data_IF_602845294858
#
_entry.id   IF_602845294858
#
_cell.length_a   1.000
_cell.length_b   1.000
_cell.length_c   1.000
_cell.angle_alpha   90.00
_cell.angle_beta   90.00
_cell.angle_gamma   90.00
#
_symmetry.space_group_name_H-M   'P 1'
#
loop_
_entity.id
_entity.type
_entity.pdbx_description
1 polymer ?
#
# COMPACT_ATOMS: atom_id res chain seq x y z
N UNK A 1 9.98 20.90 -27.42
CA UNK A 1 9.81 19.76 -27.56
C UNK A 1 8.79 19.73 -26.73
N UNK A 2 7.38 18.93 -26.84
CA UNK A 2 6.34 18.68 -25.88
C UNK A 2 6.63 17.24 -26.16
N UNK A 3 7.26 17.13 -24.43
CA UNK A 3 7.36 15.54 -24.21
C UNK A 3 6.14 15.22 -23.93
N UNK A 4 5.59 13.59 -23.90
CA UNK A 4 4.64 12.65 -23.94
C UNK A 4 4.64 12.41 -22.87
N UNK A 5 3.18 12.97 -22.21
CA UNK A 5 2.48 12.67 -20.81
C UNK A 5 2.89 11.16 -20.06
N UNK A 6 2.81 10.38 -18.91
CA UNK A 6 3.66 9.43 -18.50
C UNK A 6 2.15 8.54 -18.94
N UNK A 7 0.74 8.90 -19.47
CA UNK A 7 -0.22 8.12 -19.74
C UNK A 7 0.31 7.87 -21.16
N UNK A 8 0.66 8.72 -22.08
CA UNK A 8 0.94 8.51 -23.49
C UNK A 8 2.21 7.22 -23.67
N UNK A 9 3.12 7.82 -22.85
CA UNK A 9 4.29 6.78 -22.41
C UNK A 9 3.98 5.48 -22.17
N UNK A 10 3.11 5.53 -20.97
CA UNK A 10 2.24 4.02 -21.10
C UNK A 10 1.64 3.28 -21.32
N UNK A 11 0.59 3.87 -22.07
CA UNK A 11 -0.10 3.18 -23.40
C UNK A 11 0.97 2.81 -24.95
N UNK A 12 1.93 3.67 -25.11
CA UNK A 12 2.78 3.42 -26.56
C UNK A 12 3.80 2.30 -25.62
N UNK A 13 3.63 1.61 -24.37
CA UNK A 13 4.82 0.53 -24.33
C UNK A 13 4.13 -1.32 -24.88
N UNK A 14 5.56 -1.60 -25.21
CA UNK A 14 5.11 -2.71 -25.88
C UNK A 14 4.94 -3.83 -24.66
N UNK A 15 3.91 -4.08 -24.70
CA UNK A 15 3.94 -4.92 -22.93
C UNK A 15 4.20 -6.57 -23.39
N UNK A 16 4.22 -7.18 -22.95
CA UNK A 16 4.65 -8.72 -22.89
C UNK A 16 3.21 -9.20 -22.22
N UNK A 17 3.08 -10.26 -22.71
CA UNK A 17 2.47 -11.40 -21.56
C UNK A 17 2.18 -11.31 -20.82
N UNK A 18 1.55 -11.74 -19.58
CA UNK A 18 2.15 -11.58 -18.06
C UNK A 18 2.63 -13.09 -18.02
N UNK A 19 2.36 -14.16 -18.94
CA UNK A 19 2.84 -15.66 -18.74
C UNK A 19 4.71 -15.94 -18.96
N UNK A 20 4.87 -14.50 -19.97
CA UNK A 20 6.55 -14.60 -20.46
C UNK A 20 6.98 -13.28 -19.05
N UNK A 21 6.63 -12.61 -18.51
CA UNK A 21 7.23 -12.17 -16.90
C UNK A 21 7.20 -13.05 -16.12
N UNK A 22 5.92 -13.79 -15.74
CA UNK A 22 6.00 -15.22 -14.63
C UNK A 22 7.10 -16.17 -15.44
N UNK A 23 7.41 -16.65 -16.10
CA UNK A 23 8.62 -17.39 -16.89
C UNK A 23 9.86 -16.70 -16.53
N UNK A 24 9.93 -15.38 -16.21
CA UNK A 24 11.31 -14.68 -16.27
C UNK A 24 11.69 -15.02 -14.72
N UNK A 25 10.29 -15.06 -13.55
CA UNK A 25 10.51 -15.75 -12.17
C UNK A 25 10.36 -17.16 -11.66
N UNK A 26 10.46 -18.24 -12.99
CA UNK A 26 10.55 -19.70 -12.76
C UNK A 26 9.33 -19.62 -12.23
N UNK A 27 7.65 -19.01 -12.32
CA UNK A 27 6.19 -18.93 -12.30
C UNK A 27 5.95 -19.89 -13.63
N UNK A 28 5.40 -20.90 -13.56
CA UNK A 28 4.24 -21.96 -14.36
C UNK A 28 3.09 -21.01 -14.71
N UNK A 29 2.56 -21.20 -15.53
CA UNK A 29 1.09 -20.61 -16.49
C UNK A 29 0.07 -21.07 -14.91
N UNK A 30 0.17 -22.05 -15.05
CA UNK A 30 -1.24 -22.71 -14.04
C UNK A 30 -1.27 -22.48 -12.45
N UNK A 31 0.18 -21.36 -12.15
CA UNK A 31 0.13 -20.53 -10.99
C UNK A 31 -0.49 -19.58 -10.81
N UNK A 32 -0.75 -19.15 -12.27
CA UNK A 32 -1.14 -17.76 -12.00
C UNK A 32 -2.85 -17.59 -12.25
N UNK A 33 -3.59 -16.60 -11.48
CA UNK A 33 -5.09 -16.44 -11.59
C UNK A 33 -4.90 -14.95 -12.62
N UNK A 34 -5.38 -15.14 -13.91
CA UNK A 34 -5.10 -13.82 -14.97
C UNK A 34 -6.28 -12.76 -14.90
N UNK A 35 -6.04 -12.12 -14.95
CA UNK A 35 -6.67 -10.92 -15.30
C UNK A 35 -6.20 -10.44 -16.58
N UNK A 36 -6.87 -10.51 -17.69
CA UNK A 36 -6.47 -10.38 -19.06
C UNK A 36 -5.39 -10.80 -19.01
N UNK A 37 -4.32 -10.46 -20.42
CA UNK A 37 -3.43 -10.89 -20.75
C UNK A 37 -1.63 -10.32 -19.92
N UNK A 38 -2.33 -8.90 -19.79
CA UNK A 38 -0.80 -8.03 -18.93
C UNK A 38 -1.32 -7.87 -17.28
N UNK A 39 -1.40 -8.73 -16.56
CA UNK A 39 -1.56 -8.77 -15.04
C UNK A 39 -1.86 -10.45 -14.43
N UNK A 40 -1.93 -10.47 -13.58
CA UNK A 40 -2.50 -11.86 -12.84
C UNK A 40 -1.87 -11.98 -11.43
N UNK A 41 -2.66 -12.47 -10.55
CA UNK A 41 -2.30 -12.76 -9.67
C UNK A 41 -1.58 -13.67 -9.15
N UNK A 42 -0.84 -14.21 -7.54
CA UNK A 42 -0.44 -15.43 -7.42
C UNK A 42 -1.21 -16.31 -6.84
N UNK A 43 -1.40 -17.60 -7.36
CA UNK A 43 -2.22 -18.99 -6.69
C UNK A 43 -1.22 -18.97 -5.07
N UNK A 44 -2.14 -19.00 -3.69
CA UNK A 44 -2.03 -19.43 -2.82
C UNK A 44 -0.88 -20.71 -2.76
N UNK A 45 -1.37 -21.83 -3.54
CA UNK A 45 -0.55 -22.72 -3.66
C UNK A 45 1.05 -22.39 -4.14
N UNK A 46 0.80 -21.91 -5.39
CA UNK A 46 2.47 -21.23 -5.62
C UNK A 46 3.13 -20.61 -4.25
N UNK A 47 2.64 -19.81 -3.94
CA UNK A 47 3.26 -18.60 -2.32
C UNK A 47 3.18 -19.53 -1.50
N UNK A 48 2.64 -20.74 -1.64
CA UNK A 48 3.52 -21.95 0.33
C UNK A 48 4.14 -22.68 -0.25
N UNK A 49 4.45 -23.29 -1.90
CA UNK A 49 5.26 -24.11 -1.96
C UNK A 49 6.77 -23.04 -2.06
N UNK A 50 6.96 -21.65 -2.30
CA UNK A 50 8.16 -21.32 -1.91
C UNK A 50 8.57 -20.96 -0.83
N UNK A 51 8.12 -21.07 0.64
CA UNK A 51 8.49 -21.12 1.79
C UNK A 51 10.17 -21.95 2.04
N UNK A 52 10.60 -22.75 1.38
CA UNK A 52 11.79 -23.57 1.44
C UNK A 52 12.87 -22.99 0.87
N UNK A 53 12.64 -21.67 0.07
CA UNK A 53 13.44 -21.20 -0.75
C UNK A 53 14.09 -20.13 0.05
N UNK A 54 15.28 -19.83 -0.54
CA UNK A 54 16.29 -19.06 0.19
C UNK A 54 15.86 -17.85 -0.04
N UNK A 55 16.11 -16.56 0.93
CA UNK A 55 15.67 -15.04 0.81
C UNK A 55 16.81 -14.56 -0.75
N UNK A 56 16.09 -13.85 -1.73
CA UNK A 56 16.99 -12.62 -2.38
C UNK A 56 17.73 -11.50 -1.41
N UNK A 57 18.11 -10.81 -2.28
CA UNK A 57 19.22 -8.98 -0.85
C UNK A 57 17.69 -8.26 -1.21
N UNK A 58 17.10 -8.05 -0.20
CA UNK A 58 16.32 -6.63 0.25
C UNK A 58 16.75 -5.35 0.07
N UNK A 59 15.90 -4.37 -0.73
CA UNK A 59 16.64 -3.02 -0.73
C UNK A 59 15.93 -1.58 -0.93
N UNK A 60 15.51 -1.59 0.34
CA UNK A 60 14.90 -0.41 0.47
C UNK A 60 14.75 0.83 -0.18
N UNK A 61 14.08 1.55 -1.05
CA UNK A 61 14.26 3.16 -1.20
C UNK A 61 13.68 3.91 -0.31
N UNK A 62 14.22 4.74 -0.06
CA UNK A 62 13.58 6.12 0.97
C UNK A 62 13.72 7.50 0.51
N UNK A 63 13.10 8.51 1.09
CA UNK A 63 14.03 9.59 0.56
C UNK A 63 13.81 10.81 1.44
N UNK A 64 14.67 12.11 1.35
CA UNK A 64 14.38 12.87 2.46
C UNK A 64 12.79 13.03 2.81
N UNK A 65 12.84 14.49 3.77
CA UNK A 65 11.49 14.47 4.00
C UNK A 65 10.75 14.91 3.04
N UNK A 66 9.58 14.88 2.82
CA UNK A 66 8.26 14.89 1.50
C UNK A 66 8.30 16.45 1.31
N UNK A 67 8.33 17.04 -0.04
CA UNK A 67 8.04 18.22 -0.56
C UNK A 67 7.17 18.27 -1.60
N UNK A 68 6.42 19.66 -1.52
CA UNK A 68 5.24 19.57 -2.75
C UNK A 68 5.80 18.87 -4.33
N UNK A 69 7.10 19.22 -4.23
CA UNK A 69 7.46 19.07 -6.02
C UNK A 69 7.71 17.46 -6.18
N UNK A 70 7.76 16.63 -5.13
CA UNK A 70 8.04 15.00 -4.88
C UNK A 70 9.53 15.14 -4.64
N UNK A 71 9.94 13.65 -4.35
CA UNK A 71 11.28 13.37 -4.27
C UNK A 71 11.80 12.35 -5.32
N UNK A 72 10.89 11.76 -6.28
CA UNK A 72 11.42 10.91 -6.93
C UNK A 72 11.65 9.43 -6.45
N UNK A 73 11.23 9.33 -5.29
CA UNK A 73 11.14 7.99 -4.90
C UNK A 73 10.46 6.62 -6.10
N UNK A 74 9.54 6.69 -6.63
CA UNK A 74 9.20 5.48 -7.49
C UNK A 74 9.68 5.74 -8.55
N UNK A 75 10.17 6.52 -9.42
CA UNK A 75 10.84 6.65 -10.80
C UNK A 75 12.15 6.26 -9.93
N UNK A 76 12.69 6.53 -9.23
CA UNK A 76 14.17 5.86 -8.52
C UNK A 76 14.18 4.10 -8.13
N UNK A 77 12.79 3.98 -7.97
CA UNK A 77 12.61 2.32 -7.36
C UNK A 77 12.94 1.33 -9.12
N UNK A 78 12.19 2.18 -9.69
CA UNK A 78 11.26 1.61 -10.75
C UNK A 78 12.87 1.32 -11.58
N UNK A 79 13.60 2.46 -12.06
CA UNK A 79 14.41 2.84 -12.61
C UNK A 79 15.86 1.93 -12.04
N UNK A 80 16.40 1.76 -10.98
CA UNK A 80 17.12 0.89 -10.10
C UNK A 80 16.65 -0.94 -10.36
N UNK A 81 15.45 -1.26 -10.44
CA UNK A 81 14.91 -2.48 -10.56
C UNK A 81 15.46 -2.73 -12.53
N UNK A 82 15.24 -1.85 -13.26
CA UNK A 82 15.46 -1.75 -14.43
C UNK A 82 17.02 -1.96 -15.12
N UNK A 83 17.44 -0.81 -14.13
CA UNK A 83 19.24 -0.92 -14.36
C UNK A 83 19.50 -2.28 -13.88
N UNK A 84 19.41 -2.88 -12.35
CA UNK A 84 19.69 -4.11 -12.48
C UNK A 84 19.65 -5.59 -13.42
N UNK A 85 18.64 -5.36 -14.11
CA UNK A 85 17.98 -6.39 -14.52
C UNK A 85 18.80 -6.00 -16.24
N UNK A 86 19.12 -4.73 -16.67
CA UNK A 86 19.65 -4.49 -17.68
C UNK A 86 21.54 -4.81 -17.53
N UNK A 87 22.02 -5.15 -16.14
CA UNK A 87 23.54 -5.62 -15.98
C UNK A 87 23.15 -7.45 -15.40
N UNK A 88 21.93 -7.74 -16.04
CA UNK A 88 21.86 -9.57 -16.10
C UNK A 88 21.45 -10.13 -14.74
N UNK A 89 21.14 -8.87 -13.56
CA UNK A 89 21.01 -9.74 -12.34
C UNK A 89 19.12 -10.05 -12.37
N UNK A 90 18.61 -10.71 -11.52
CA UNK A 90 17.11 -11.57 -11.50
C UNK A 90 16.75 -10.57 -10.49
N UNK A 91 15.96 -8.91 -10.64
CA UNK A 91 15.76 -8.35 -9.82
C UNK A 91 13.81 -8.09 -10.41
N UNK A 92 13.46 -7.81 -9.26
CA UNK A 92 12.01 -7.29 -9.20
C UNK A 92 11.58 -6.10 -8.15
N UNK A 93 10.62 -5.59 -8.42
CA UNK A 93 9.66 -4.35 -7.60
C UNK A 93 8.34 -4.56 -6.58
N UNK A 94 8.61 -4.27 -5.69
CA UNK A 94 6.64 -4.22 -5.05
C UNK A 94 6.68 -2.89 -4.57
N UNK A 95 5.89 -2.87 -5.19
CA UNK A 95 4.89 -1.48 -4.86
C UNK A 95 3.47 -1.42 -4.09
N UNK A 96 3.23 -0.21 -3.59
CA UNK A 96 1.95 -0.71 -2.87
C UNK A 96 1.30 -0.68 -3.94
N UNK A 97 -0.41 -0.76 -4.21
CA UNK A 97 -1.56 0.04 -4.85
C UNK A 97 -2.07 1.40 -4.54
N UNK A 98 -2.31 2.21 -5.59
CA UNK A 98 -3.13 3.75 -5.33
C UNK A 98 -3.85 3.67 -5.41
N UNK A 99 -4.68 4.48 -4.49
CA UNK A 99 -5.93 4.84 -4.14
C UNK A 99 -6.64 5.48 -4.78
N UNK A 100 -8.14 5.65 -5.04
CA UNK A 100 -8.60 6.06 -6.07
C UNK A 100 -8.83 7.68 -5.35
N UNK A 101 -8.56 8.11 -4.44
CA UNK A 101 -8.88 9.63 -3.61
C UNK A 101 -7.47 10.13 -4.23
N UNK A 102 -6.55 9.89 -3.90
CA UNK A 102 -5.63 10.77 -4.47
C UNK A 102 -5.09 10.55 -5.99
N UNK A 103 -5.35 9.42 -6.82
CA UNK A 103 -5.75 8.95 -8.34
C UNK A 103 -6.52 10.47 -9.24
N UNK A 104 -7.06 11.00 -8.39
CA UNK A 104 -8.16 11.66 -8.93
C UNK A 104 -7.93 13.65 -8.20
N UNK A 105 -6.99 13.19 -6.94
CA UNK A 105 -6.92 14.29 -6.08
C UNK A 105 -5.32 14.96 -6.81
N UNK A 106 -4.83 15.95 -6.52
CA UNK A 106 -3.17 16.56 -6.53
C UNK A 106 -2.47 15.81 -7.02
N UNK A 107 -1.90 14.38 -6.49
CA UNK A 107 -1.29 13.64 -6.48
C UNK A 107 -0.79 12.91 -7.76
N UNK A 108 -1.99 12.68 -8.68
CA UNK A 108 -2.11 12.06 -9.74
C UNK A 108 -1.76 10.33 -9.21
N UNK A 109 -1.77 9.61 -10.03
CA UNK A 109 -1.51 8.13 -9.92
C UNK A 109 -0.14 8.04 -9.59
N UNK A 110 0.49 6.46 -8.89
CA UNK A 110 1.13 6.66 -8.10
C UNK A 110 2.40 4.75 -8.75
N UNK A 111 2.21 4.70 -10.26
CA UNK A 111 2.97 3.80 -10.86
C UNK A 111 4.34 4.12 -11.04
N UNK A 112 4.61 5.49 -10.67
CA UNK A 112 6.05 6.28 -11.40
C UNK A 112 5.91 6.98 -12.54
N UNK A 113 6.63 7.27 -13.21
CA UNK A 113 6.30 8.69 -14.15
C UNK A 113 7.50 8.88 -15.50
N UNK A 114 7.67 9.22 -16.53
CA UNK A 114 8.36 9.00 -17.26
C UNK A 114 8.33 7.76 -18.26
N UNK A 115 9.87 7.30 -18.27
CA UNK A 115 9.80 5.93 -18.82
C UNK A 115 10.77 4.98 -17.46
N UNK A 116 10.09 5.54 -16.30
CA UNK A 116 10.16 4.71 -15.24
C UNK A 116 9.04 4.58 -14.27
N UNK A 117 8.21 3.69 -15.22
CA UNK A 117 6.48 3.41 -15.07
C UNK A 117 6.46 1.66 -14.77
N UNK A 118 5.42 1.48 -13.67
CA UNK A 118 4.82 -0.10 -14.05
C UNK A 118 3.56 0.04 -14.36
N UNK A 119 3.30 -1.27 -15.05
CA UNK A 119 1.81 -1.15 -16.29
C UNK A 119 1.27 -2.28 -16.00
N UNK A 120 -0.02 -2.04 -16.37
CA UNK A 120 -0.51 -1.40 -17.17
C UNK A 120 -0.99 -0.15 -15.78
N UNK A 121 -0.84 0.81 -16.70
CA UNK A 121 -1.20 2.10 -15.67
C UNK A 121 -2.23 2.67 -15.39
N UNK A 122 -2.98 2.56 -16.24
CA UNK A 122 -4.23 2.85 -16.26
C UNK A 122 -5.33 1.98 -14.91
N UNK A 123 -4.73 0.50 -15.81
CA UNK A 123 -5.67 -0.15 -14.29
C UNK A 123 -5.23 -0.11 -13.44
N UNK A 124 -3.73 -0.01 -12.84
CA UNK A 124 -3.41 -0.19 -11.59
C UNK A 124 -4.07 1.01 -10.58
N UNK A 125 -4.39 2.16 -12.09
CA UNK A 125 -4.79 3.70 -11.04
C UNK A 125 -5.93 3.80 -10.61
N UNK A 126 -6.66 2.38 -11.28
CA UNK A 126 -8.28 2.60 -10.95
C UNK A 126 -8.79 1.21 -10.15
N UNK A 127 -9.44 0.13 -10.66
CA UNK A 127 -9.50 -0.83 -10.31
C UNK A 127 -9.35 -1.81 -10.46
N UNK A 128 -8.11 -2.13 -10.90
CA UNK A 128 -6.87 -3.17 -10.84
C UNK A 128 -7.31 -4.34 -11.36
N UNK A 129 -7.36 -5.25 -9.77
CA UNK A 129 -7.69 -6.70 -9.67
C UNK A 129 -8.79 -6.60 -8.27
N UNK A 130 -9.39 -5.13 -8.33
CA UNK A 130 -10.78 -5.65 -7.16
C UNK A 130 -10.19 -5.77 -5.63
N UNK A 131 -9.19 -5.40 -5.59
CA UNK A 131 -8.32 -5.86 -3.81
C UNK A 131 -9.13 -4.79 -3.06
N UNK A 132 -9.05 -3.43 -3.26
CA UNK A 132 -9.35 -1.91 -2.90
C UNK A 132 -10.91 -2.48 -2.72
N UNK A 133 -11.62 -2.62 -3.50
CA UNK A 133 -13.29 -2.96 -3.85
C UNK A 133 -13.22 -4.01 -2.58
N UNK A 134 -12.06 -5.45 -2.47
CA UNK A 134 -12.66 -6.23 -1.26
C UNK A 134 -12.26 -5.92 0.18
N UNK A 135 -11.34 -5.10 0.36
CA UNK A 135 -11.26 -3.91 1.27
C UNK A 135 -12.15 -3.66 2.25
N UNK A 136 -12.65 -2.77 0.99
CA UNK A 136 -13.85 -1.84 1.53
C UNK A 136 -15.09 -2.34 1.88
N UNK A 137 -15.60 -3.55 1.09
CA UNK A 137 -16.71 -4.18 1.19
C UNK A 137 -16.53 -5.31 2.73
N UNK A 138 -15.20 -5.55 2.99
CA UNK A 138 -14.64 -6.37 4.54
C UNK A 138 -15.09 -5.45 5.30
N UNK A 139 -14.56 -4.47 5.01
CA UNK A 139 -15.15 -3.15 6.06
C UNK A 139 -16.48 -2.78 6.23
N UNK A 140 -16.59 -2.54 5.53
CA UNK A 140 -18.17 -2.06 5.77
C UNK A 140 -18.91 -3.13 6.31
N UNK A 141 -18.67 -4.60 5.67
CA UNK A 141 -19.96 -5.30 6.54
C UNK A 141 -19.02 -5.76 7.77
N UNK A 142 -18.54 -5.17 8.30
CA UNK A 142 -17.59 -5.31 9.58
C UNK A 142 -19.29 -4.17 10.32
N UNK A 143 -18.69 -3.15 9.92
CA UNK A 143 -19.93 -1.87 10.31
C UNK A 143 -21.58 -2.04 9.76
N UNK A 144 -21.70 -2.78 9.43
CA UNK A 144 -23.32 -3.61 8.84
C UNK A 144 -23.66 -4.34 9.95
N UNK A 145 -22.35 -5.40 10.28
CA UNK A 145 -22.86 -6.22 11.35
C UNK A 145 -23.05 -5.58 13.06
N UNK A 146 -22.16 -4.72 13.29
CA UNK A 146 -22.62 -3.78 14.77
C UNK A 146 -23.76 -3.40 14.62
N UNK A 147 -23.93 -2.68 13.49
CA UNK A 147 -25.33 -1.97 13.39
C UNK A 147 -26.74 -3.03 14.00
N UNK A 148 -26.59 -4.09 12.84
CA UNK A 148 -27.67 -4.95 12.90
C UNK A 148 -27.47 -5.45 14.59
N UNK A 149 -26.54 -5.91 14.71
CA UNK A 149 -25.97 -6.76 16.29
C UNK A 149 -26.82 -5.45 17.20
N UNK A 150 -26.79 -4.69 17.06
CA UNK A 150 -27.21 -3.46 17.97
C UNK A 150 -28.63 -3.18 17.86
N UNK A 151 -29.32 -3.52 16.49
CA UNK A 151 -30.72 -3.22 16.08
C UNK A 151 -31.65 -4.65 16.66
N UNK A 152 -30.75 -5.95 17.03
CA UNK A 152 -31.82 -6.84 16.74
C UNK A 152 -31.53 -7.25 18.77
N UNK A 153 -30.65 -7.82 19.53
CA UNK A 153 -30.79 -8.10 20.48
C UNK A 153 -29.96 -7.33 21.65
N UNK A 154 -28.39 -7.15 20.92
CA UNK A 154 -27.35 -6.56 21.41
C UNK A 154 -27.06 -7.22 22.42
N UNK A 155 -26.53 -8.35 22.65
CA UNK A 155 -26.11 -9.14 23.44
C UNK A 155 -25.22 -9.20 24.02
N UNK A 156 -23.85 -8.18 23.40
CA UNK A 156 -22.98 -7.82 23.99
C UNK A 156 -23.10 -6.74 24.70
N UNK A 157 -23.85 -5.58 25.23
CA UNK A 157 -24.35 -4.60 25.70
C UNK A 157 -23.56 -3.98 24.99
N UNK A 158 -23.29 -3.34 23.64
CA UNK A 158 -22.33 -2.38 22.85
C UNK A 158 -23.11 -0.80 23.10
N UNK A 159 -22.50 0.17 23.54
CA UNK A 159 -23.21 1.69 23.78
C UNK A 159 -22.57 2.00 22.48
N UNK A 160 -23.93 2.53 21.62
CA UNK A 160 -24.10 2.79 20.43
C UNK A 160 -23.18 4.16 20.30
N UNK A 161 -23.13 4.74 21.55
CA UNK A 161 -22.29 6.41 21.37
C UNK A 161 -20.78 6.02 21.33
N UNK A 162 -20.16 4.55 21.81
CA UNK A 162 -18.88 4.21 21.98
C UNK A 162 -18.54 3.18 20.74
N UNK A 163 -19.50 3.41 19.82
CA UNK A 163 -18.47 2.34 18.58
C UNK A 163 -17.43 3.29 18.37
N UNK A 164 -16.26 2.78 17.88
CA UNK A 164 -14.80 3.29 17.28
C UNK A 164 -14.83 3.24 15.70
N UNK A 165 -15.85 2.03 14.97
CA UNK A 165 -15.92 1.62 13.71
C UNK A 165 -16.61 2.30 12.73
N UNK A 166 -16.47 3.19 12.10
CA UNK A 166 -16.34 3.95 10.75
C UNK A 166 -16.71 2.96 9.79
N UNK A 167 -17.07 3.27 8.50
CA UNK A 167 -17.13 3.03 7.33
C UNK A 167 -16.05 3.31 6.47
N UNK A 168 -15.69 2.76 5.28
CA UNK A 168 -14.91 3.64 4.29
C UNK A 168 -15.39 3.29 3.24
N UNK A 169 -14.84 4.30 2.02
CA UNK A 169 -14.99 4.66 0.63
C UNK A 169 -13.78 5.13 0.27
N UNK A 170 -13.45 4.61 -1.22
CA UNK A 170 -12.19 4.59 -1.52
C UNK A 170 -12.14 6.44 -2.47
N UNK A 171 -12.35 7.16 -1.29
CA UNK A 171 -12.67 8.88 -2.54
C UNK A 171 -12.44 9.40 -1.05
N UNK A 172 -11.61 11.11 -1.65
CA UNK A 172 -11.65 11.93 -1.24
C UNK A 172 -12.90 12.35 -0.95
N UNK A 173 -13.90 12.13 0.05
CA UNK A 173 -15.26 12.93 0.29
C UNK A 173 -15.48 13.50 2.04
N UNK A 174 -15.04 14.81 1.78
CA UNK A 174 -15.11 15.85 2.91
C UNK A 174 -16.36 15.35 4.02
N UNK A 175 -17.39 15.67 2.65
CA UNK A 175 -18.82 15.84 3.11
C UNK A 175 -19.40 14.57 4.14
N UNK A 176 -18.97 13.61 4.09
CA UNK A 176 -18.84 11.62 4.89
C UNK A 176 -18.18 11.31 6.00
N UNK A 177 -17.41 12.62 6.14
CA UNK A 177 -16.37 12.30 7.21
C UNK A 177 -17.15 12.29 8.80
N UNK A 178 -18.44 13.06 8.90
CA UNK A 178 -19.31 12.78 10.16
C UNK A 178 -20.48 12.98 9.48
N UNK A 179 -21.25 11.96 9.93
CA UNK A 179 -22.96 11.92 9.36
C UNK A 179 -23.48 11.14 10.54
N UNK A 180 -24.67 11.21 10.25
CA UNK A 180 -25.83 10.87 11.28
C UNK A 180 -26.41 9.08 10.73
N UNK A 181 -26.17 8.25 10.84
CA UNK A 181 -26.45 7.44 10.35
C UNK A 181 -27.90 6.39 11.39
N UNK A 182 -28.48 5.74 10.54
CA UNK A 182 -29.68 4.60 11.37
C UNK A 182 -31.13 5.67 11.49
N UNK A 183 -31.10 6.67 10.70
CA UNK A 183 -32.45 7.77 10.42
C UNK A 183 -33.41 6.91 9.47
N UNK A 184 -34.90 7.58 9.26
CA UNK A 184 -36.12 7.06 8.74
C UNK A 184 -36.71 5.45 9.73
N UNK A 185 -36.74 6.02 10.79
CA UNK A 185 -37.74 5.38 12.04
C UNK A 185 -37.18 3.82 12.80
N UNK A 186 -37.54 2.95 13.25
CA UNK A 186 -37.31 2.33 14.25
C UNK A 186 -37.08 0.92 13.52
N UNK A 187 -37.21 0.54 11.92
CA UNK A 187 -36.75 0.04 10.94
C UNK A 187 -35.59 0.15 10.54
N UNK A 188 -34.99 0.84 10.28
CA UNK A 188 -33.61 1.47 10.54
C UNK A 188 -32.10 1.27 11.19
N UNK A 189 -32.70 0.94 12.95
CA UNK A 189 -32.01 1.04 13.42
C UNK A 189 -31.86 2.01 14.54
N UNK A 190 -30.73 2.26 15.24
CA UNK A 190 -30.46 3.59 16.33
C UNK A 190 -29.46 4.30 15.36
N UNK A 191 -30.28 5.67 15.47
CA UNK A 191 -29.30 7.27 15.02
C UNK A 191 -28.45 7.44 15.73
N UNK A 192 -27.57 7.15 15.25
CA UNK A 192 -26.05 7.66 15.92
C UNK A 192 -24.77 8.14 14.88
N UNK A 193 -23.70 8.83 15.45
CA UNK A 193 -22.93 9.56 14.67
C UNK A 193 -22.04 8.61 14.38
N UNK A 194 -21.64 8.99 12.70
CA UNK A 194 -20.54 7.88 12.35
C UNK A 194 -19.88 8.77 10.90
N UNK A 195 -19.09 7.73 10.52
CA UNK A 195 -18.62 8.44 9.22
C UNK A 195 -18.21 7.61 8.16
N UNK A 196 -17.53 8.03 7.15
CA UNK A 196 -16.51 7.38 6.12
C UNK A 196 -15.21 8.02 5.93
N UNK A 197 -14.05 7.12 6.34
CA UNK A 197 -12.51 7.10 5.69
C UNK A 197 -12.11 6.76 4.40
N UNK A 198 -11.19 7.25 4.11
CA UNK A 198 -10.67 6.37 2.64
C UNK A 198 -10.22 5.30 3.33
N UNK A 199 -10.44 4.38 2.16
CA UNK A 199 -9.99 2.91 1.79
C UNK A 199 -8.91 2.19 2.53
N UNK A 200 -7.49 3.29 2.27
CA UNK A 200 -5.91 2.92 2.26
C UNK A 200 -6.16 3.43 4.23
N UNK A 201 -6.58 3.94 4.95
CA UNK A 201 -6.87 4.44 5.92
C UNK A 201 -7.58 3.47 6.96
N UNK A 202 -8.05 2.09 6.41
CA UNK A 202 -8.41 1.15 6.67
C UNK A 202 -7.73 0.24 7.62
N UNK A 203 -8.18 -0.34 9.09
CA UNK A 203 -7.39 -1.17 9.90
C UNK A 203 -7.30 -2.13 9.51
N UNK A 204 -8.38 -2.50 8.48
CA UNK A 204 -8.11 -4.16 7.80
C UNK A 204 -7.30 -3.92 6.57
N UNK A 205 -6.62 -2.81 6.33
CA UNK A 205 -5.89 -2.66 4.98
C UNK A 205 -4.46 -2.90 5.52
N UNK A 206 -4.44 -1.98 6.96
CA UNK A 206 -3.45 -1.97 7.64
C UNK A 206 -2.50 -3.39 8.12
N UNK A 207 -4.12 -4.27 8.41
CA UNK A 207 -3.95 -5.76 9.30
C UNK A 207 -3.83 -6.74 7.78
N UNK A 208 -4.21 -6.62 6.70
CA UNK A 208 -4.11 -7.09 5.44
C UNK A 208 -2.57 -6.98 4.79
N UNK A 209 -2.00 -5.79 4.80
CA UNK A 209 -0.53 -5.93 4.65
C UNK A 209 0.54 -6.06 5.46
N UNK A 210 0.30 -6.39 6.76
CA UNK A 210 0.91 -7.02 7.77
C UNK A 210 0.88 -8.54 7.80
N UNK A 211 0.03 -9.41 7.67
CA UNK A 211 -0.95 -10.38 7.56
C UNK A 211 0.52 -11.29 7.05
N UNK A 212 1.22 -12.88 7.73
CA UNK A 212 1.80 -13.37 7.25
C UNK A 212 1.08 -14.51 6.65
N UNK A 213 -0.23 -14.85 6.61
CA UNK A 213 -0.81 -15.55 5.81
C UNK A 213 -2.27 -15.48 6.20
N UNK A 214 -3.20 -16.71 5.57
CA UNK A 214 -4.73 -16.40 5.62
C UNK A 214 -5.06 -16.24 7.38
N UNK A 215 -4.47 -17.92 7.99
CA UNK A 215 -4.52 -17.79 9.09
C UNK A 215 -4.47 -16.76 10.33
N UNK A 216 -2.94 -16.28 10.03
CA UNK A 216 -3.29 -14.67 10.64
C UNK A 216 -3.93 -13.48 10.22
N UNK A 217 -4.33 -13.63 9.23
CA UNK A 217 -4.84 -12.36 8.53
C UNK A 217 -6.50 -12.58 9.14
N UNK A 218 -7.08 -13.72 9.43
CA UNK A 218 -8.20 -13.86 10.03
C UNK A 218 -8.16 -13.01 11.70
N UNK A 219 -7.10 -13.94 12.28
CA UNK A 219 -6.98 -13.90 13.77
C UNK A 219 -6.68 -12.37 14.20
N UNK A 220 -5.92 -11.52 13.52
CA UNK A 220 -5.71 -9.43 13.39
C UNK A 220 -7.32 -9.52 13.09
N UNK A 221 -8.21 -9.79 12.42
CA UNK A 221 -9.64 -9.55 12.21
C UNK A 221 -10.76 -9.72 13.23
N UNK A 222 -9.86 -10.67 13.52
CA UNK A 222 -11.06 -11.04 14.97
C UNK A 222 -10.43 -10.31 16.64
N UNK A 223 -9.76 -9.80 16.38
CA UNK A 223 -8.57 -8.74 17.49
C UNK A 223 -9.26 -7.25 17.08
N UNK A 224 -9.65 -6.94 15.92
CA UNK A 224 -10.47 -5.51 15.91
C UNK A 224 -11.58 -5.10 16.67
N UNK A 225 -10.74 -3.87 17.53
CA UNK A 225 -11.93 -3.54 18.92
C UNK A 225 -13.14 -2.52 17.94
N UNK A 226 -13.97 -3.10 18.07
CA UNK A 226 -15.22 -2.19 17.17
C UNK A 226 -16.35 -1.32 17.94
N UNK A 227 -15.72 -1.46 19.15
CA UNK A 227 -16.54 -0.39 20.61
C UNK A 227 -16.60 -0.84 21.44
N UNK A 228 -16.85 -0.22 22.72
CA UNK A 228 -17.31 -0.81 24.14
C UNK A 228 -18.84 -0.44 24.73
N UNK A 229 -18.72 -1.35 25.76
CA UNK A 229 -19.58 -1.40 26.32
C UNK A 229 -20.12 -0.60 26.77
N UNK A 230 -21.73 -0.62 27.56
CA UNK A 230 -21.49 0.43 28.10
C UNK A 230 -21.05 0.57 30.31
N UNK A 231 -20.40 -0.68 30.35
CA UNK A 231 -18.93 -0.50 31.41
C UNK A 231 -18.07 -0.08 31.05
N UNK A 232 -18.02 0.04 29.66
CA UNK A 232 -16.72 0.25 29.69
C UNK A 232 -15.62 -0.84 28.92
N UNK A 233 -16.22 -1.76 28.84
CA UNK A 233 -15.24 -2.99 28.58
C UNK A 233 -15.25 -3.42 26.70
N UNK A 234 -13.97 -3.33 26.07
CA UNK A 234 -13.50 -3.66 24.57
C UNK A 234 -14.61 -4.14 23.97
N UNK A 235 -15.32 -4.32 22.91
CA UNK A 235 -15.77 -5.63 22.31
C UNK A 235 -15.23 -5.83 20.78
N UNK A 236 -14.72 -6.70 20.35
CA UNK A 236 -13.73 -7.19 19.26
C UNK A 236 -14.84 -7.98 18.05
N UNK A 237 -14.22 -7.96 16.91
CA UNK A 237 -14.63 -8.52 16.15
C UNK A 237 -15.33 -9.88 16.05
N UNK A 238 -14.53 -10.93 16.39
CA UNK A 238 -15.04 -11.92 16.69
C UNK A 238 -15.59 -12.55 17.59
N UNK A 239 -16.30 -11.22 18.61
CA UNK A 239 -17.26 -11.82 19.48
C UNK A 239 -18.74 -11.36 18.61
N UNK A 240 -19.01 -11.03 17.45
CA UNK A 240 -19.85 -10.84 16.27
C UNK A 240 -19.49 -11.61 15.39
N UNK A 241 -18.73 -12.97 15.29
CA UNK A 241 -18.57 -14.05 14.49
C UNK A 241 -17.94 -13.53 13.26
N UNK A 242 -17.24 -12.39 12.88
CA UNK A 242 -17.26 -11.36 11.71
C UNK A 242 -16.44 -12.20 10.81
N UNK A 243 -15.45 -12.22 11.88
CA UNK A 243 -14.06 -12.64 11.48
C UNK A 243 -13.42 -13.38 9.88
N UNK A 244 -14.44 -14.82 10.73
CA UNK A 244 -14.62 -15.60 9.37
C UNK A 244 -14.82 -15.10 7.99
N UNK A 245 -16.54 -14.41 8.00
CA UNK A 245 -17.22 -13.83 6.51
C UNK A 245 -15.84 -12.57 6.27
N UNK A 246 -15.03 -11.96 6.64
CA UNK A 246 -14.20 -10.47 6.38
C UNK A 246 -13.20 -11.63 5.52
N UNK A 247 -12.73 -12.53 6.38
CA UNK A 247 -11.31 -13.45 5.67
C UNK A 247 -12.27 -13.72 4.19
N UNK A 248 -12.94 -14.43 4.21
CA UNK A 248 -14.08 -15.05 2.60
C UNK A 248 -13.51 -13.96 2.04
N UNK A 249 -14.18 -12.51 1.97
CA UNK A 249 -14.20 -11.31 0.90
C UNK A 249 -12.85 -11.14 0.62
N UNK A 250 -11.51 -11.52 1.13
CA UNK A 250 -10.62 -10.82 1.05
C UNK A 250 -9.80 -11.84 0.43
N UNK A 251 -10.12 -13.19 0.13
CA UNK A 251 -9.16 -14.48 0.51
C UNK A 251 -8.41 -14.21 -1.14
N UNK A 252 -9.15 -13.87 -1.83
CA UNK A 252 -8.31 -13.64 -3.22
C UNK A 252 -7.79 -12.60 -3.51
N UNK A 253 -8.06 -11.26 -3.02
CA UNK A 253 -7.30 -10.04 -2.46
C UNK A 253 -6.22 -10.26 -2.19
N UNK A 254 -5.87 -11.29 -1.11
CA UNK A 254 -4.98 -11.17 -0.40
C UNK A 254 -3.68 -12.02 -0.87
N UNK A 255 -3.77 -12.31 -2.38
CA UNK A 255 -2.69 -12.76 -3.57
C UNK A 255 -2.22 -11.80 -4.03
N UNK A 256 -1.07 -11.71 -3.81
CA UNK A 256 -0.17 -10.44 -4.88
C UNK A 256 -0.58 -10.61 -6.22
N UNK A 257 -0.26 -9.17 -7.07
CA UNK A 257 -0.24 -8.95 -8.27
C UNK A 257 0.58 -8.80 -8.93
N UNK A 258 1.26 -9.37 -10.31
CA UNK A 258 2.13 -9.54 -10.94
C UNK A 258 1.49 -8.45 -11.69
N UNK A 259 2.93 -7.76 -12.54
CA UNK A 259 2.39 -6.94 -13.57
C UNK A 259 3.96 -6.64 -13.93
N UNK A 260 4.42 -5.45 -14.33
CA UNK A 260 5.54 -5.57 -15.56
C UNK A 260 6.01 -4.02 -15.38
N UNK A 261 7.46 -4.03 -15.44
CA UNK A 261 7.94 -2.19 -15.83
C UNK A 261 7.46 -2.22 -17.11
N UNK A 262 7.71 -0.57 -17.76
CA UNK A 262 7.86 -0.46 -19.25
C UNK A 262 9.19 -1.01 -19.63
N UNK A 263 10.14 -1.62 -19.02
CA UNK A 263 11.12 -1.98 -19.36
C UNK A 263 10.77 -4.08 -19.53
N UNK A 264 9.12 -4.48 -19.18
CA UNK A 264 8.90 -6.10 -18.99
C UNK A 264 9.57 -6.44 -18.04
N UNK A 265 10.18 -5.55 -16.75
CA UNK A 265 10.67 -6.48 -15.50
C UNK A 265 9.80 -6.77 -14.70
N UNK A 266 9.66 -7.36 -14.00
CA UNK A 266 8.60 -7.82 -13.13
C UNK A 266 8.35 -7.30 -12.04
N UNK A 267 7.14 -6.83 -11.28
CA UNK A 267 6.74 -6.59 -10.26
C UNK A 267 5.31 -6.62 -9.42
N UNK A 268 5.54 -6.85 -8.38
CA UNK A 268 4.53 -6.71 -7.24
C UNK A 268 3.69 -5.59 -7.21
N UNK A 269 2.45 -5.42 -7.60
CA UNK A 269 1.58 -4.42 -6.72
C UNK A 269 0.76 -4.90 -6.06
N UNK A 270 0.69 -4.57 -4.51
CA UNK A 270 -0.05 -5.47 -3.59
C UNK A 270 -0.52 -4.49 -2.24
N UNK A 271 -1.49 -3.93 -2.20
CA UNK A 271 -2.19 -3.28 -0.99
C UNK A 271 -1.80 -1.95 -0.81
N UNK A 272 -1.60 -1.14 -0.22
CA UNK A 272 -1.70 0.31 -0.09
C UNK A 272 -1.91 1.50 1.09
N UNK A 273 -1.68 0.97 2.22
CA UNK A 273 -1.49 1.46 3.64
C UNK A 273 -1.52 2.90 3.47
N UNK A 274 -2.01 3.98 3.91
CA UNK A 274 -1.08 5.69 4.10
C UNK A 274 0.01 5.15 4.91
N UNK A 275 0.92 5.69 4.93
CA UNK A 275 1.42 6.10 5.85
C UNK A 275 1.87 6.87 7.21
N UNK A 276 1.12 8.06 6.38
CA UNK A 276 0.42 9.30 8.09
C UNK A 276 -0.54 8.14 8.92
N UNK A 277 -1.06 7.49 8.39
CA UNK A 277 -2.07 6.52 9.48
C UNK A 277 -1.36 5.38 9.79
N UNK A 278 -1.24 4.32 8.67
CA UNK A 278 -0.06 3.19 8.68
C UNK A 278 1.16 3.11 8.69
N UNK A 279 1.31 1.73 8.86
CA UNK A 279 3.07 1.63 8.22
C UNK A 279 3.41 2.07 6.74
N UNK A 280 2.31 2.35 6.03
CA UNK A 280 2.81 3.27 4.22
C UNK A 280 3.61 2.02 3.53
N UNK A 281 3.45 1.24 3.70
CA UNK A 281 4.50 0.16 2.37
C UNK A 281 3.44 -0.80 2.25
N UNK A 282 3.84 -1.73 0.91
CA UNK A 282 3.13 -2.92 0.43
C UNK A 282 3.21 -4.27 1.34
N UNK A 283 2.36 -4.92 1.04
CA UNK A 283 2.41 -6.05 1.87
C UNK A 283 3.20 -6.45 2.00
N UNK A 284 3.65 -7.52 3.35
CA UNK A 284 4.67 -8.84 3.79
C UNK A 284 4.38 -9.77 3.31
N UNK A 285 3.14 -10.22 2.62
CA UNK A 285 3.33 -11.19 1.48
C UNK A 285 3.95 -11.17 0.05
N UNK A 286 3.47 -9.69 -0.06
CA UNK A 286 4.18 -9.56 -1.39
C UNK A 286 6.17 -9.76 -1.26
N UNK A 287 6.08 -8.89 -0.52
CA UNK A 287 7.86 -8.49 0.04
C UNK A 287 7.90 -9.85 0.13
N UNK A 288 7.85 -11.06 0.84
CA UNK A 288 8.68 -12.40 1.42
C UNK A 288 8.55 -13.04 -0.24
N UNK A 289 7.66 -13.10 -0.97
CA UNK A 289 6.86 -13.84 -1.83
C UNK A 289 8.05 -13.89 -2.77
N UNK A 290 8.20 -12.05 -3.60
CA UNK A 290 9.10 -11.70 -3.79
C UNK A 290 10.98 -11.95 -3.79
N UNK A 291 11.03 -12.02 -2.32
CA UNK A 291 12.73 -12.24 -1.99
C UNK A 291 12.68 -14.13 -2.29
N UNK A 292 11.73 -14.98 -2.39
CA UNK A 292 12.04 -16.13 -2.63
C UNK A 292 12.07 -16.39 -5.00
N UNK A 293 11.25 -15.24 -5.28
CA UNK A 293 11.70 -15.40 -6.72
C UNK A 293 12.68 -14.37 -7.30
N UNK A 294 13.09 -13.44 -6.59
CA UNK A 294 14.32 -12.75 -7.33
C UNK A 294 16.03 -12.77 -6.64
N UNK A 295 17.05 -12.78 -7.15
CA UNK A 295 17.84 -12.12 -6.37
C UNK A 295 17.75 -11.26 -5.51
N UNK A 296 17.37 -9.81 -6.07
CA UNK A 296 17.39 -8.57 -5.55
C UNK A 296 15.53 -8.28 -5.44
N UNK A 297 15.14 -7.77 -4.61
CA UNK A 297 14.18 -6.99 -4.70
C UNK A 297 14.15 -5.72 -4.23
N UNK A 298 13.22 -4.68 -4.78
CA UNK A 298 13.10 -3.35 -4.24
C UNK A 298 12.19 -3.02 -4.20
N UNK A 299 11.88 -2.38 -3.00
CA UNK A 299 10.66 -1.47 -2.41
C UNK A 299 11.33 -0.58 -1.70
N UNK A 300 9.65 0.43 -1.68
CA UNK A 300 9.89 1.51 -0.96
C UNK A 300 9.08 1.87 0.46
N UNK A 301 8.87 3.05 1.18
CA UNK A 301 8.20 3.51 2.14
C UNK A 301 8.19 4.60 1.56
N UNK A 302 6.53 4.80 2.37
CA UNK A 302 5.32 6.02 1.82
C UNK A 302 6.52 6.99 2.53
N UNK A 303 6.64 8.50 2.01
CA UNK A 303 6.70 9.85 2.63
C UNK A 303 8.52 9.83 2.53
N UNK A 304 8.92 10.22 3.51
CA UNK A 304 10.66 10.30 4.09
C UNK A 304 11.11 9.19 4.83
N UNK A 305 12.46 9.71 4.83
CA UNK A 305 12.77 8.80 5.71
C UNK A 305 12.49 8.69 7.04
N UNK A 306 12.12 9.88 7.81
CA UNK A 306 11.82 10.60 9.33
C UNK A 306 10.22 10.01 9.42
N UNK A 307 9.67 9.32 8.52
CA UNK A 307 8.44 8.88 8.51
C UNK A 307 8.31 7.26 8.45
N UNK A 308 8.01 7.12 6.85
CA UNK A 308 8.01 5.96 6.14
C UNK A 308 9.04 4.96 6.56
N UNK A 309 10.52 5.14 6.72
CA UNK A 309 11.67 4.21 6.78
C UNK A 309 11.60 4.02 8.12
N UNK A 310 11.18 4.74 8.90
CA UNK A 310 11.00 4.52 10.22
C UNK A 310 9.70 3.19 10.77
N UNK A 311 8.41 3.64 10.20
CA UNK A 311 7.74 2.59 10.44
C UNK A 311 7.66 1.31 9.74
N UNK A 312 8.51 1.10 8.32
CA UNK A 312 9.06 0.14 7.72
C UNK A 312 10.06 -0.28 8.87
N UNK A 313 10.81 -0.25 9.36
CA UNK A 313 11.69 -0.92 10.05
C UNK A 313 10.98 -1.50 11.66
N UNK A 314 10.30 -0.44 12.25
CA UNK A 314 10.02 -0.45 13.34
C UNK A 314 8.65 -1.63 13.63
N UNK A 315 7.44 -1.21 12.63
CA UNK A 315 6.88 -2.18 12.29
C UNK A 315 6.88 -3.47 11.16
N UNK A 316 6.91 -2.96 10.03
CA UNK A 316 7.02 -4.01 9.09
C UNK A 316 8.30 -5.20 9.48
N UNK A 317 9.09 -4.36 9.37
CA UNK A 317 10.60 -5.52 9.52
C UNK A 317 10.54 -6.26 10.95
N UNK A 318 9.84 -5.69 12.08
CA UNK A 318 9.75 -6.40 13.62
C UNK A 318 8.37 -7.55 13.09
N UNK A 319 7.72 -6.87 12.77
CA UNK A 319 6.57 -8.04 12.36
C UNK A 319 6.76 -9.30 11.96
N UNK A 320 7.56 -8.75 10.29
CA UNK A 320 7.45 -9.77 9.45
C UNK A 320 8.93 -10.69 9.55
N UNK A 321 9.80 -9.98 10.66
CA UNK A 321 11.51 -10.88 10.42
C UNK A 321 12.09 -10.35 9.13
N UNK A 322 11.61 -9.50 8.03
CA UNK A 322 12.29 -8.78 6.72
C UNK A 322 13.54 -7.81 7.31
N UNK A 323 14.85 -8.33 6.73
CA UNK A 323 16.13 -7.02 7.52
C UNK A 323 16.19 -6.80 5.81
N UNK A 324 16.62 -5.10 5.69
CA UNK A 324 16.97 -4.63 4.01
C UNK A 324 18.57 -5.17 4.34
N UNK A 325 19.31 -5.47 2.87
CA UNK A 325 20.65 -5.48 2.62
C UNK A 325 21.37 -4.19 2.51
N UNK A 326 20.65 -3.52 1.99
CA UNK A 326 20.83 -1.96 1.59
C UNK A 326 19.81 -0.88 1.46
N UNK A 327 19.88 0.01 1.90
CA UNK A 327 19.36 1.48 2.13
C UNK A 327 19.72 2.72 0.98
N UNK A 328 18.55 2.82 -0.17
CA UNK A 328 18.86 3.94 -1.32
C UNK A 328 18.25 5.01 -0.33
N UNK A 329 18.68 5.78 -0.61
CA UNK A 329 17.85 7.45 -0.13
C UNK A 329 18.24 8.65 -0.96
N UNK A 330 16.68 8.76 -1.36
CA UNK A 330 17.03 9.62 -2.75
C UNK A 330 16.52 11.37 -2.07
N UNK A 331 17.47 12.53 -3.09
CA UNK A 331 17.33 13.51 -2.45
C UNK A 331 17.65 13.76 -4.06
N UNK A 332 16.67 14.53 -4.16
CA UNK A 332 17.00 15.26 -5.66
C UNK A 332 17.23 17.09 -5.38
N UNK A 333 17.75 17.62 -6.32
CA UNK A 333 17.80 19.23 -6.40
C UNK A 333 16.98 19.80 -6.25
N UNK A 334 15.80 19.70 -6.90
CA UNK A 334 14.48 20.25 -6.35
C UNK A 334 13.79 20.25 -4.89
N UNK A 335 13.98 19.30 -4.42
CA UNK A 335 13.60 19.12 -2.98
C UNK A 335 14.59 19.81 -1.98
N UNK A 336 16.02 19.53 -2.18
CA UNK A 336 16.56 19.92 -1.55
C UNK A 336 16.47 21.38 -1.42
N UNK A 337 16.76 21.92 -2.63
CA UNK A 337 16.16 23.87 -2.66
C UNK A 337 14.92 24.01 -2.03
N UNK A 338 14.10 23.24 -2.09
CA UNK A 338 12.56 23.79 -1.45
C UNK A 338 12.97 23.50 0.28
N UNK A 339 13.20 22.27 0.92
CA UNK A 339 13.84 22.39 2.16
C UNK A 339 14.82 23.84 2.44
N UNK A 340 15.82 24.44 1.74
CA UNK A 340 16.68 25.70 1.88
C UNK A 340 15.98 26.99 1.84
N UNK A 341 14.43 26.85 1.86
CA UNK A 341 13.35 27.98 1.75
C UNK A 341 13.46 28.37 0.45
N UNK A 342 13.80 27.68 -1.16
CA UNK A 342 13.21 28.19 -2.22
C UNK A 342 11.76 28.17 -2.24
N UNK A 343 10.59 28.81 -3.40
CA UNK A 343 9.52 28.31 -3.54
C UNK A 343 9.46 27.93 -4.60
N UNK A 344 8.30 26.94 -4.68
CA UNK A 344 7.95 26.07 -5.83
C UNK A 344 8.55 26.34 -7.22
N UNK A 345 7.56 27.59 -7.62
CA UNK A 345 7.91 28.16 -9.04
C UNK A 345 9.49 28.89 -9.25
N UNK A 346 10.09 29.15 -8.32
CA UNK A 346 11.82 29.02 -8.65
C UNK A 346 12.65 28.08 -8.63
N UNK A 347 12.21 26.82 -8.32
CA UNK A 347 13.02 25.29 -7.96
C UNK A 347 13.61 25.12 -9.62
N UNK A 348 13.32 26.15 -10.89
CA UNK A 348 14.11 25.43 -11.97
C UNK A 348 15.36 26.15 -11.94
N UNK A 349 15.58 27.40 -11.23
CA UNK A 349 16.73 28.04 -11.75
C UNK A 349 17.33 27.81 -10.54
N UNK A 350 18.84 28.33 -10.62
CA UNK A 350 20.14 27.61 -10.01
C UNK A 350 20.16 28.01 -8.41
N UNK A 351 20.28 27.46 -7.44
CA UNK A 351 20.25 28.24 -6.06
C UNK A 351 21.24 27.29 -4.85
N UNK A 352 22.83 27.29 -5.17
CA UNK A 352 23.58 26.61 -4.42
C UNK A 352 23.62 26.95 -2.70
N UNK A 353 23.42 27.92 -2.87
CA UNK A 353 23.32 28.19 -1.04
C UNK A 353 21.90 27.49 -0.61
N UNK A 354 21.14 27.61 -1.06
CA UNK A 354 20.22 26.57 -0.67
C UNK A 354 19.90 24.89 -0.49
N UNK A 355 20.62 24.71 -1.55
CA UNK A 355 21.00 23.18 -1.20
C UNK A 355 21.58 22.58 -0.02
N UNK A 356 23.37 23.87 -0.31
CA UNK A 356 24.04 23.64 1.22
C UNK A 356 23.57 23.47 2.68
N UNK A 357 22.44 24.42 2.67
CA UNK A 357 22.07 24.88 3.87
C UNK A 357 21.23 23.35 4.39
N UNK A 358 19.97 22.96 3.25
CA UNK A 358 19.31 21.84 2.78
C UNK A 358 19.73 20.49 3.45
N UNK A 359 21.22 20.28 2.95
CA UNK A 359 22.15 19.34 2.94
C UNK A 359 22.67 18.92 4.26
N UNK A 360 23.31 20.22 5.20
CA UNK A 360 23.73 20.34 6.56
C UNK A 360 22.34 20.29 7.58
N UNK A 361 21.21 20.33 7.49
CA UNK A 361 19.92 20.04 7.62
C UNK A 361 20.11 18.71 7.98
N UNK A 362 19.98 17.95 6.67
CA UNK A 362 19.65 16.54 6.50
C UNK A 362 20.73 15.52 7.16
N UNK A 363 21.95 16.00 7.51
CA UNK A 363 23.32 15.37 8.16
C UNK A 363 22.97 15.23 9.42
N UNK A 364 22.13 16.06 9.72
CA UNK A 364 21.98 15.82 11.61
C UNK A 364 20.99 14.70 11.65
N UNK A 365 20.08 14.68 10.77
CA UNK A 365 18.85 13.58 10.96
C UNK A 365 19.57 12.14 10.31
N UNK A 366 20.38 12.27 9.80
CA UNK A 366 20.87 10.77 9.38
C UNK A 366 21.13 9.89 10.39
N UNK A 367 22.09 10.17 11.26
CA UNK A 367 22.50 9.62 12.27
C UNK A 367 21.50 8.56 13.12
N UNK A 368 20.61 9.50 13.42
CA UNK A 368 19.19 8.94 14.17
C UNK A 368 18.80 7.47 13.40
N UNK A 369 18.49 7.36 12.33
CA UNK A 369 18.04 6.13 11.41
C UNK A 369 19.57 5.13 11.32
N UNK A 370 20.75 5.27 11.51
CA UNK A 370 22.05 4.39 11.14
C UNK A 370 22.14 3.62 12.30
N UNK A 371 21.62 4.04 13.73
CA UNK A 371 21.50 3.59 15.11
C UNK A 371 20.76 2.23 15.38
N UNK A 372 19.48 2.12 14.73
CA UNK A 372 18.57 0.87 14.83
C UNK A 372 19.29 -0.51 14.16
#
# INVERSE_FOLDING_TARGET
MIYPSDLEIANAANKKPIDEIANSLDINSESLIRFGDDKAKLSSKLINSLSKKDDGKLILVTAISPTPAGEGKTTTSVGLVDGLCKIGKKAMICLREPSLGPCFGMKGGAAGGGYAQVIPMTDINLHFTGDFHAIGAAHNLLSALIDNHIHWENKLNIDPRRITWKRVVDMNDRSLRDITCGLGGTGNGIPRQSGYDITVASEIMAIFCLASDIDDLQKRIGNIVIGYTRSNEPVRAKELNADGAITALLKDAFQPNLVQTLENNPAFMHGGPFANIAHGCNSVVSTKTALKLADYVVTEAGFGADLGAEKFFDIKCRKSGLKPDAVVLVATTKALKMHGGVKKDELGSENVDAVLKAVSYTHLTLPTILLV
#
